data_IF_963287152617
#
_entry.id   IF_963287152617
#
_cell.length_a   1.000
_cell.length_b   1.000
_cell.length_c   1.000
_cell.angle_alpha   90.00
_cell.angle_beta   90.00
_cell.angle_gamma   90.00
#
_symmetry.space_group_name_H-M   'P 1'
#
loop_
_entity.id
_entity.type
_entity.pdbx_description
1 polymer ?
#
# COMPACT_ATOMS: atom_id res chain seq x y z
N UNK A 1 22.71 20.25 16.89
CA UNK A 1 22.58 21.16 16.27
C UNK A 1 21.29 22.01 16.08
N UNK A 2 20.75 22.86 15.65
CA UNK A 2 19.68 23.64 15.55
C UNK A 2 18.66 22.25 14.97
N UNK A 3 17.05 22.15 15.08
CA UNK A 3 16.77 21.73 14.73
C UNK A 3 15.86 22.11 13.01
N UNK A 4 16.61 21.19 12.25
CA UNK A 4 16.05 21.31 10.55
C UNK A 4 14.52 21.80 10.63
N UNK A 5 14.30 22.76 9.65
CA UNK A 5 13.47 23.50 9.00
C UNK A 5 12.13 22.66 8.76
N UNK A 6 10.81 22.67 8.99
CA UNK A 6 9.75 22.12 8.87
C UNK A 6 9.31 21.46 7.37
N UNK A 7 9.59 23.10 6.54
CA UNK A 7 10.24 22.24 4.92
C UNK A 7 11.53 21.21 4.64
N UNK A 8 12.08 20.45 5.79
CA UNK A 8 12.90 19.56 5.16
C UNK A 8 12.52 18.29 5.83
N UNK A 9 11.54 18.05 6.51
CA UNK A 9 10.76 16.53 6.88
C UNK A 9 9.98 15.56 6.00
N UNK A 10 10.58 14.93 5.35
CA UNK A 10 9.91 14.04 4.25
C UNK A 10 9.08 12.88 4.59
N UNK A 11 9.53 12.35 5.69
CA UNK A 11 8.59 11.45 5.99
C UNK A 11 8.43 11.21 6.91
N UNK A 12 6.58 10.93 7.04
CA UNK A 12 5.66 11.14 8.17
C UNK A 12 5.56 9.16 9.06
N UNK A 13 6.13 8.75 9.53
CA UNK A 13 5.79 7.74 11.29
C UNK A 13 4.80 7.70 12.13
N UNK A 14 3.22 7.11 11.68
CA UNK A 14 2.23 7.04 12.81
C UNK A 14 2.56 5.99 13.67
N UNK A 15 2.34 6.28 14.79
CA UNK A 15 1.84 4.85 15.97
C UNK A 15 0.73 5.24 16.39
N UNK A 16 -0.13 3.83 16.49
CA UNK A 16 -1.15 3.95 17.19
C UNK A 16 -1.29 4.14 19.05
N UNK A 17 -0.08 3.44 19.49
CA UNK A 17 -0.16 3.05 20.67
C UNK A 17 1.14 3.94 21.62
N UNK A 18 1.22 4.57 22.53
CA UNK A 18 2.71 5.41 23.26
C UNK A 18 3.58 4.25 23.38
N UNK A 19 3.43 2.90 23.52
CA UNK A 19 4.54 1.78 23.11
C UNK A 19 5.52 2.15 22.30
N UNK A 20 4.34 2.49 20.95
CA UNK A 20 4.78 2.38 19.67
C UNK A 20 6.11 3.58 19.45
N UNK A 21 4.86 4.87 19.82
CA UNK A 21 5.78 6.09 19.50
C UNK A 21 7.42 5.94 20.42
N UNK A 22 7.20 5.25 21.45
CA UNK A 22 8.57 5.19 22.42
C UNK A 22 9.58 4.21 21.46
N UNK A 23 9.05 2.84 21.40
CA UNK A 23 9.74 2.02 19.91
C UNK A 23 10.63 2.98 19.01
N UNK A 24 9.58 3.53 18.26
CA UNK A 24 10.20 4.47 17.19
C UNK A 24 10.80 5.85 17.52
N UNK A 25 10.68 6.53 18.67
CA UNK A 25 11.76 7.35 19.16
C UNK A 25 13.11 6.32 19.77
N UNK A 26 12.97 5.53 19.71
CA UNK A 26 14.35 4.52 20.01
C UNK A 26 15.14 4.00 19.11
N UNK A 27 14.16 4.36 17.38
CA UNK A 27 14.97 4.29 16.26
C UNK A 27 15.32 5.58 15.33
N UNK A 28 15.67 6.80 16.12
CA UNK A 28 16.26 7.91 15.32
C UNK A 28 17.84 7.66 16.33
N UNK A 29 18.46 8.26 14.76
CA UNK A 29 19.95 8.69 15.49
C UNK A 29 19.92 10.17 15.72
N UNK A 30 19.42 10.98 15.71
CA UNK A 30 19.10 12.29 16.04
C UNK A 30 18.13 12.74 16.53
N UNK A 31 17.52 12.80 17.74
CA UNK A 31 16.25 13.92 17.95
C UNK A 31 16.16 15.02 18.63
N UNK A 32 15.54 15.77 17.51
CA UNK A 32 15.18 17.10 17.24
C UNK A 32 14.22 17.44 18.75
N UNK A 33 13.40 16.87 19.10
CA UNK A 33 12.79 17.40 20.19
C UNK A 33 11.48 17.49 19.53
N UNK A 34 10.51 18.04 20.34
CA UNK A 34 9.10 18.11 20.11
C UNK A 34 9.06 19.38 19.08
N UNK A 35 7.51 19.09 18.28
CA UNK A 35 7.48 20.69 17.32
C UNK A 35 6.65 21.70 18.10
N UNK A 36 7.34 23.08 18.53
CA UNK A 36 6.55 23.84 19.37
C UNK A 36 5.99 25.02 18.88
N UNK A 37 5.36 24.87 17.42
CA UNK A 37 4.62 25.91 16.93
C UNK A 37 4.26 24.85 15.70
N UNK A 38 2.39 25.71 16.01
CA UNK A 38 1.92 25.03 14.73
C UNK A 38 0.36 25.84 14.76
N UNK A 39 -0.09 25.04 13.88
CA UNK A 39 -1.48 25.80 13.27
C UNK A 39 -2.65 25.40 15.01
N UNK A 40 -3.36 25.98 15.19
CA UNK A 40 -3.97 25.65 16.10
C UNK A 40 -5.05 24.62 16.25
N UNK A 41 -5.41 24.35 15.36
CA UNK A 41 -6.51 23.50 15.04
C UNK A 41 -5.60 21.42 14.89
N UNK A 42 -4.34 22.07 14.87
CA UNK A 42 -3.55 21.02 14.95
C UNK A 42 -3.23 20.41 16.52
N UNK A 43 -4.08 19.40 17.04
CA UNK A 43 -3.89 18.86 17.77
C UNK A 43 -2.80 17.82 18.30
N UNK A 44 -2.23 17.86 17.16
CA UNK A 44 -1.01 16.46 17.05
C UNK A 44 0.20 16.71 18.02
N UNK A 45 0.84 15.80 18.58
CA UNK A 45 2.28 15.94 18.75
C UNK A 45 3.20 15.07 17.76
N UNK A 46 4.05 16.38 17.73
CA UNK A 46 5.20 15.50 16.47
C UNK A 46 6.65 15.50 16.67
N UNK A 47 7.38 14.57 17.29
CA UNK A 47 8.30 14.56 17.54
C UNK A 47 9.12 14.64 16.36
N UNK A 48 10.29 15.40 16.01
CA UNK A 48 11.18 15.44 15.37
C UNK A 48 12.08 14.53 15.07
N UNK A 49 12.96 14.14 13.90
CA UNK A 49 14.29 13.36 14.21
C UNK A 49 14.52 12.62 12.86
N UNK A 50 15.68 11.89 13.09
CA UNK A 50 16.82 11.59 11.43
C UNK A 50 16.89 10.09 11.92
N UNK A 51 16.52 9.63 10.73
CA UNK A 51 16.80 7.91 10.51
C UNK A 51 17.91 8.04 9.47
N UNK A 52 19.00 7.33 9.73
CA UNK A 52 20.21 7.43 9.03
C UNK A 52 20.11 8.75 8.31
N UNK A 53 19.58 8.88 6.57
CA UNK A 53 19.96 10.19 5.75
C UNK A 53 18.75 10.67 5.74
N UNK A 54 17.39 10.36 6.61
CA UNK A 54 16.05 10.76 6.09
C UNK A 54 15.60 11.71 7.71
N UNK A 55 15.05 13.08 7.44
CA UNK A 55 14.45 13.38 8.68
C UNK A 55 12.92 13.07 8.43
N UNK A 56 12.45 12.53 9.55
CA UNK A 56 11.17 11.66 9.87
C UNK A 56 10.64 12.51 11.02
N UNK A 57 9.08 12.71 11.06
CA UNK A 57 8.11 13.20 11.81
C UNK A 57 7.46 12.27 12.49
N UNK A 58 7.47 12.01 13.46
CA UNK A 58 7.15 10.77 14.00
C UNK A 58 5.29 11.33 14.51
N UNK A 59 4.45 10.86 14.66
CA UNK A 59 3.25 11.10 15.90
C UNK A 59 2.46 10.37 16.43
N UNK A 60 2.22 9.90 17.21
CA UNK A 60 1.32 9.34 17.71
C UNK A 60 -0.47 9.52 17.80
N UNK A 61 -1.41 8.58 18.33
CA UNK A 61 -3.01 9.04 18.32
C UNK A 61 -3.32 9.36 19.53
N UNK A 62 -4.05 9.92 19.53
CA UNK A 62 -4.47 10.25 20.67
C UNK A 62 -4.75 9.82 21.76
N UNK A 63 -4.70 10.05 23.18
CA UNK A 63 -4.89 8.76 24.47
C UNK A 63 -6.14 8.44 23.83
N UNK A 64 -6.15 6.64 24.45
CA UNK A 64 -7.72 5.90 24.34
C UNK A 64 -8.14 6.33 23.44
N UNK A 65 -7.79 6.73 21.82
CA UNK A 65 -8.14 6.94 20.64
C UNK A 65 -7.00 5.93 19.46
N UNK A 66 -8.12 4.74 18.84
CA UNK A 66 -7.47 3.99 17.96
C UNK A 66 -8.53 3.65 17.05
N UNK A 67 -8.07 3.45 15.79
CA UNK A 67 -9.01 2.75 14.46
C UNK A 67 -8.37 3.84 13.29
N UNK A 68 -9.29 3.54 12.49
CA UNK A 68 -9.28 4.00 11.10
C UNK A 68 -9.30 5.37 11.17
N UNK A 69 -10.31 6.24 12.04
CA UNK A 69 -10.88 7.42 12.16
C UNK A 69 -9.46 8.56 12.66
N UNK A 70 -9.43 7.70 13.92
CA UNK A 70 -8.22 8.42 14.33
C UNK A 70 -7.13 8.72 13.88
N UNK A 71 -6.52 8.12 13.29
CA UNK A 71 -4.96 7.78 12.49
C UNK A 71 -5.54 8.19 10.80
N UNK A 72 -6.48 8.60 10.29
CA UNK A 72 -6.79 9.69 9.32
C UNK A 72 -6.49 11.22 9.12
N UNK A 73 -7.28 11.17 10.93
CA UNK A 73 -7.29 12.62 11.87
C UNK A 73 -5.87 13.27 11.85
N UNK A 74 -4.88 12.16 12.34
CA UNK A 74 -3.36 12.62 12.52
C UNK A 74 -2.68 12.97 11.57
N UNK A 75 -3.33 11.96 10.47
CA UNK A 75 -2.41 11.83 9.07
C UNK A 75 -2.53 13.27 8.30
N UNK A 76 -3.93 13.84 8.07
CA UNK A 76 -4.24 14.85 7.59
C UNK A 76 -3.62 16.09 8.10
N UNK A 77 -3.42 16.27 9.54
CA UNK A 77 -3.37 17.25 10.21
C UNK A 77 -1.50 16.99 10.02
N UNK A 78 -1.21 16.16 10.35
CA UNK A 78 0.23 15.86 9.90
C UNK A 78 0.63 16.28 8.32
N UNK A 79 -0.05 16.19 7.09
CA UNK A 79 0.01 16.76 5.73
C UNK A 79 0.00 17.87 5.74
N UNK A 80 -1.05 18.78 6.63
CA UNK A 80 -1.47 20.15 6.71
C UNK A 80 -0.45 20.84 7.14
N UNK A 81 0.34 20.56 8.42
CA UNK A 81 1.89 21.16 8.66
C UNK A 81 3.06 20.86 8.33
N UNK A 82 2.77 19.74 7.40
CA UNK A 82 4.67 18.91 6.59
C UNK A 82 4.03 19.89 5.12
N UNK A 83 2.76 20.44 4.63
CA UNK A 83 2.75 20.47 3.10
C UNK A 83 3.32 20.77 2.18
N UNK A 84 4.55 21.44 2.19
CA UNK A 84 5.90 21.19 1.90
C UNK A 84 6.76 20.56 1.35
N UNK A 85 6.70 19.36 2.37
CA UNK A 85 7.69 18.96 2.80
C UNK A 85 7.61 17.31 2.13
N UNK A 86 6.17 16.54 3.33
CA UNK A 86 5.96 15.33 3.55
C UNK A 86 5.61 14.50 2.05
N UNK A 87 6.10 13.72 1.79
CA UNK A 87 6.20 12.81 0.39
C UNK A 87 5.50 11.80 0.75
N UNK A 88 6.07 10.80 2.02
CA UNK A 88 5.72 9.15 2.00
C UNK A 88 5.58 9.02 3.70
N UNK A 89 4.65 7.79 4.01
CA UNK A 89 4.35 7.86 5.04
C UNK A 89 5.12 6.38 5.69
N UNK A 90 5.19 5.96 7.03
CA UNK A 90 4.96 4.61 7.60
C UNK A 90 3.85 4.82 9.13
N UNK A 91 3.12 3.27 8.78
CA UNK A 91 2.46 3.17 10.00
C UNK A 91 3.19 2.13 10.44
N UNK A 92 3.61 2.38 11.31
CA UNK A 92 4.36 1.09 11.74
C UNK A 92 3.87 1.07 13.94
N UNK A 93 3.49 -0.38 14.08
CA UNK A 93 2.76 -0.80 15.29
C UNK A 93 3.02 -1.98 15.74
N UNK A 94 2.09 -2.82 16.42
CA UNK A 94 1.80 -3.77 16.95
C UNK A 94 0.63 -4.21 15.68
N UNK A 95 0.36 -5.86 15.83
CA UNK A 95 -0.83 -6.00 15.09
C UNK A 95 -0.99 -7.84 15.79
N UNK A 96 -2.20 -8.39 15.35
CA UNK A 96 -2.45 -9.84 16.25
C UNK A 96 -2.04 -10.49 14.83
N UNK A 97 -0.85 -11.88 14.92
CA UNK A 97 -0.49 -12.67 13.34
C UNK A 97 -1.32 -13.67 13.41
N UNK A 98 -1.37 -13.68 12.38
CA UNK A 98 -2.21 -15.08 11.51
C UNK A 98 -1.13 -16.18 11.03
N UNK A 99 -1.07 -17.20 11.73
CA UNK A 99 0.00 -17.91 11.20
C UNK A 99 -0.93 -19.10 10.25
N UNK A 100 -0.21 -19.79 9.40
CA UNK A 100 -0.51 -20.74 8.68
C UNK A 100 1.07 -21.78 8.63
N UNK A 101 0.45 -22.39 7.66
CA UNK A 101 1.56 -23.99 7.37
C UNK A 101 2.53 -23.21 6.02
N UNK A 102 1.85 -21.94 5.46
CA UNK A 102 2.97 -21.49 4.73
C UNK A 102 3.48 -20.56 5.19
N UNK A 103 3.38 -19.76 6.50
CA UNK A 103 3.89 -18.76 7.60
C UNK A 103 3.73 -19.10 8.97
N UNK A 104 4.88 -19.51 9.00
CA UNK A 104 5.09 -19.84 10.70
C UNK A 104 5.22 -18.44 11.41
N UNK A 105 4.22 -17.52 11.39
CA UNK A 105 4.11 -16.20 12.29
C UNK A 105 4.39 -15.99 13.74
N UNK A 106 5.12 -15.72 14.49
CA UNK A 106 5.60 -16.07 15.55
C UNK A 106 5.58 -14.30 16.66
N UNK A 107 5.28 -14.88 17.69
CA UNK A 107 4.91 -13.63 18.33
C UNK A 107 6.83 -12.74 18.36
N UNK A 108 6.62 -11.38 18.24
CA UNK A 108 7.75 -11.05 17.81
C UNK A 108 8.19 -10.66 16.84
N UNK A 109 7.88 -11.56 14.98
CA UNK A 109 8.00 -11.86 13.79
C UNK A 109 7.17 -10.28 13.59
N UNK A 110 7.47 -9.79 12.21
CA UNK A 110 7.44 -8.34 11.40
C UNK A 110 6.33 -8.67 10.32
N UNK A 111 5.34 -8.18 9.93
CA UNK A 111 4.71 -8.89 8.98
C UNK A 111 4.56 -7.21 8.24
N UNK A 112 4.93 -7.15 7.23
CA UNK A 112 4.96 -6.16 6.56
C UNK A 112 3.66 -6.04 5.39
N UNK A 113 2.85 -5.00 4.65
CA UNK A 113 1.90 -4.95 3.84
C UNK A 113 3.07 -4.77 2.54
N UNK A 114 2.22 -5.81 1.70
CA UNK A 114 2.90 -6.27 0.74
C UNK A 114 2.22 -6.55 -0.32
N UNK A 115 1.89 -6.02 -1.72
CA UNK A 115 0.66 -6.28 -2.70
C UNK A 115 1.37 -7.57 -3.06
N UNK A 116 -0.01 -8.73 -3.30
CA UNK A 116 0.23 -9.89 -3.62
C UNK A 116 -0.66 -10.34 -4.44
N UNK A 117 -1.15 -10.66 -5.70
CA UNK A 117 -2.06 -11.54 -6.62
C UNK A 117 -3.41 -9.69 -6.66
N UNK A 118 -4.36 -9.61 -6.99
CA UNK A 118 -5.14 -8.73 -6.51
C UNK A 118 -5.34 -7.81 -5.78
N UNK A 119 -3.96 -8.07 -4.63
CA UNK A 119 -4.22 -7.41 -3.16
C UNK A 119 -3.64 -6.28 -2.95
N UNK A 120 -3.67 -4.93 -2.58
CA UNK A 120 -2.57 -3.66 -2.27
C UNK A 120 -1.87 -3.95 -1.19
N UNK A 121 -1.68 -4.70 -0.74
CA UNK A 121 -1.23 -5.35 0.74
C UNK A 121 -2.11 -5.31 1.89
N UNK A 122 -2.64 -4.06 1.93
CA UNK A 122 -3.83 -4.03 2.80
C UNK A 122 -5.40 -4.16 2.63
N UNK A 123 -6.00 -4.39 3.42
CA UNK A 123 -7.49 -4.93 3.25
C UNK A 123 -8.16 -4.49 4.70
N UNK A 124 -9.39 -3.66 4.16
CA UNK A 124 -10.23 -3.15 5.20
C UNK A 124 -11.53 -4.57 5.09
N UNK A 125 -10.98 -5.15 6.29
CA UNK A 125 -11.93 -6.60 6.30
C UNK A 125 -13.58 -6.26 6.73
N UNK A 126 -13.54 -5.29 7.27
CA UNK A 126 -15.10 -5.19 8.06
C UNK A 126 -16.00 -4.02 7.43
N UNK A 127 -15.69 -3.92 6.41
CA UNK A 127 -16.00 -2.88 5.21
C UNK A 127 -16.98 -3.31 3.89
N UNK A 128 -17.94 -3.61 4.07
CA UNK A 128 -18.52 -4.09 2.51
C UNK A 128 -20.50 -3.97 3.02
N UNK A 129 -20.74 -4.71 2.31
CA UNK A 129 -22.31 -4.65 2.01
C UNK A 129 -22.85 -6.20 2.66
N UNK A 130 -23.61 -6.32 3.56
CA UNK A 130 -23.89 -7.61 4.38
C UNK A 130 -24.93 -8.22 3.15
N UNK A 131 -24.42 -9.59 2.74
CA UNK A 131 -25.67 -9.95 1.56
C UNK A 131 -25.93 -11.49 2.21
N UNK A 132 -26.58 -12.57 1.90
CA UNK A 132 -26.84 -14.03 2.45
C UNK A 132 -25.94 -14.50 2.62
N UNK A 133 -24.74 -14.56 1.77
CA UNK A 133 -23.59 -15.50 2.42
C UNK A 133 -22.02 -14.55 3.06
N UNK A 134 -22.54 -13.76 3.70
CA UNK A 134 -21.87 -12.74 4.48
C UNK A 134 -21.74 -11.47 3.78
N UNK A 135 -20.15 -10.93 4.46
CA UNK A 135 -20.23 -9.44 4.19
C UNK A 135 -19.00 -9.76 2.57
N UNK A 136 -19.71 -8.74 1.44
CA UNK A 136 -19.42 -8.74 0.02
C UNK A 136 -18.48 -7.06 0.34
N UNK A 137 -17.18 -7.42 0.39
CA UNK A 137 -16.04 -6.46 0.57
C UNK A 137 -16.30 -5.88 -0.89
N UNK A 138 -16.35 -4.47 -1.13
CA UNK A 138 -16.42 -3.42 -2.86
C UNK A 138 -15.56 -2.65 -2.43
N UNK A 139 -14.17 -2.32 -1.84
CA UNK A 139 -13.39 -1.24 -1.78
C UNK A 139 -12.25 -1.90 -2.08
N UNK A 140 -11.53 -1.47 -2.89
CA UNK A 140 -9.57 -1.49 -2.72
C UNK A 140 -9.28 0.05 -2.28
N UNK A 141 -8.08 -0.70 -1.27
CA UNK A 141 -7.38 0.40 -1.06
C UNK A 141 -6.04 0.48 -1.66
N UNK A 142 -4.85 1.97 -1.85
CA UNK A 142 -4.20 1.72 -2.48
C UNK A 142 -3.07 0.99 -2.26
N UNK A 143 -1.79 1.13 -2.97
CA UNK A 143 -0.38 -0.19 -2.82
C UNK A 143 0.18 1.18 -2.28
N UNK A 144 1.46 0.58 -1.42
CA UNK A 144 2.53 1.79 -0.85
C UNK A 144 3.10 2.13 -2.02
N UNK A 145 3.97 3.63 -1.87
CA UNK A 145 4.39 4.54 -2.80
C UNK A 145 5.63 3.16 -3.52
N UNK A 146 5.51 3.09 -4.02
CA UNK A 146 6.64 2.60 -5.19
C UNK A 146 8.16 2.59 -4.62
N UNK A 147 8.25 3.68 -4.27
CA UNK A 147 9.91 4.06 -3.44
C UNK A 147 10.28 2.92 -2.32
N UNK A 148 9.28 3.01 -1.67
CA UNK A 148 9.42 2.08 -0.29
C UNK A 148 9.36 0.46 -0.78
N UNK A 149 7.81 0.28 -1.62
CA UNK A 149 8.61 -1.05 -2.48
C UNK A 149 9.98 -1.64 -2.86
N UNK A 150 10.22 -0.36 -3.82
CA UNK A 150 11.83 -1.01 -4.20
C UNK A 150 12.44 -1.32 -3.07
N UNK A 151 12.30 -0.79 -2.07
CA UNK A 151 13.48 -0.69 -0.69
C UNK A 151 13.20 -1.83 -0.51
N UNK A 152 11.64 -2.45 0.37
CA UNK A 152 11.57 -3.57 0.66
C UNK A 152 11.98 -4.63 -0.24
N UNK A 153 11.53 -4.64 -1.89
CA UNK A 153 12.30 -5.85 -2.96
C UNK A 153 14.16 -5.71 -2.96
N UNK A 154 14.80 -4.50 -2.64
CA UNK A 154 15.79 -4.84 -2.32
C UNK A 154 16.99 -5.34 -0.87
N UNK A 155 15.76 -4.84 -0.39
CA UNK A 155 16.18 -5.10 1.32
C UNK A 155 16.11 -6.87 1.48
N UNK A 156 14.89 -7.24 0.94
CA UNK A 156 14.64 -8.98 0.31
C UNK A 156 15.77 -8.96 0.03
N UNK A 157 16.50 -8.79 -1.01
CA UNK A 157 17.50 -9.17 -1.98
C UNK A 157 18.77 -9.67 -0.99
N UNK A 158 19.02 -8.07 -0.72
CA UNK A 158 20.38 -8.38 0.12
C UNK A 158 20.18 -9.68 1.37
N UNK A 159 18.89 -9.94 1.92
CA UNK A 159 18.81 -11.05 2.93
C UNK A 159 19.10 -12.47 2.30
N UNK A 160 19.24 -12.61 1.36
CA UNK A 160 19.73 -13.75 0.60
C UNK A 160 21.23 -14.11 0.67
N UNK A 161 22.10 -12.80 0.78
CA UNK A 161 23.84 -12.96 1.30
C UNK A 161 24.02 -12.49 2.41
N UNK A 162 23.41 -11.32 3.22
CA UNK A 162 23.80 -11.01 4.57
C UNK A 162 22.48 -11.27 5.41
N UNK A 163 23.08 -10.88 6.98
CA UNK A 163 22.22 -10.72 8.28
C UNK A 163 21.14 -9.64 8.01
N UNK A 164 20.12 -9.37 8.28
CA UNK A 164 19.62 -7.70 8.69
C UNK A 164 20.78 -7.11 10.04
N UNK A 165 20.30 -5.81 9.76
CA UNK A 165 20.63 -4.92 10.70
C UNK A 165 19.89 -4.87 11.86
N UNK A 166 18.57 -4.69 11.53
CA UNK A 166 17.43 -4.58 12.69
C UNK A 166 17.58 -5.27 14.36
N UNK A 167 18.48 -6.66 14.54
CA UNK A 167 17.95 -7.59 15.25
C UNK A 167 19.37 -6.53 15.96
N UNK A 168 20.44 -5.84 15.72
CA UNK A 168 20.89 -5.24 16.18
C UNK A 168 20.91 -3.97 16.70
N UNK A 169 19.76 -3.34 16.20
CA UNK A 169 18.84 -2.11 16.27
C UNK A 169 17.87 -2.57 17.55
N UNK A 170 17.37 -3.75 18.14
CA UNK A 170 16.65 -3.92 19.10
C UNK A 170 17.45 -4.35 20.04
N UNK A 171 18.81 -4.96 20.08
CA UNK A 171 19.51 -5.40 21.04
C UNK A 171 20.23 -3.97 21.62
N UNK A 172 20.50 -2.83 20.65
CA UNK A 172 20.87 -1.76 21.43
C UNK A 172 19.72 -0.61 21.77
N UNK A 173 18.45 -0.75 21.21
CA UNK A 173 17.48 -0.13 22.28
C UNK A 173 17.14 -0.77 23.24
N UNK A 174 17.15 -1.96 23.88
CA UNK A 174 16.87 -2.77 24.91
C UNK A 174 18.29 -2.67 25.68
N UNK A 175 19.51 -2.47 25.55
CA UNK A 175 20.50 -2.89 26.57
C UNK A 175 21.03 -0.74 27.00
N UNK A 176 20.23 0.07 25.99
CA UNK A 176 19.97 1.45 26.42
C UNK A 176 20.05 2.17 27.92
N UNK A 177 19.08 1.56 28.64
CA UNK A 177 19.05 1.71 30.19
C UNK A 177 17.62 0.42 30.83
N UNK A 178 17.59 0.58 32.19
CA UNK A 178 16.62 -0.06 32.79
C UNK A 178 15.28 0.01 32.47
N UNK A 179 14.94 0.59 31.89
CA UNK A 179 13.94 0.90 31.76
C UNK A 179 13.26 0.54 30.39
N UNK A 180 13.82 0.52 29.30
CA UNK A 180 14.26 0.02 27.93
C UNK A 180 14.35 -1.35 28.10
N UNK A 181 15.20 -1.79 28.94
CA UNK A 181 15.70 -3.63 28.95
C UNK A 181 13.91 -4.26 29.60
N UNK A 182 13.53 -3.35 30.61
CA UNK A 182 11.93 -3.59 30.91
C UNK A 182 10.77 -3.67 30.39
N UNK A 183 11.23 -2.57 29.20
CA UNK A 183 10.05 -2.26 28.71
C UNK A 183 9.42 -2.68 27.41
N UNK A 184 10.79 -3.40 26.63
CA UNK A 184 11.26 -3.73 25.50
C UNK A 184 12.31 -4.93 25.53
N UNK A 185 12.37 -5.53 26.45
CA UNK A 185 13.58 -6.71 26.51
C UNK A 185 12.02 -7.85 25.81
N UNK A 186 12.85 -8.76 25.18
CA UNK A 186 12.16 -10.05 24.46
C UNK A 186 11.63 -10.59 25.70
N UNK A 187 10.45 -11.09 25.84
CA UNK A 187 9.89 -12.06 26.53
C UNK A 187 10.58 -13.66 26.76
N UNK A 188 10.46 -14.07 27.76
CA UNK A 188 10.51 -15.60 27.59
C UNK A 188 10.01 -16.65 26.37
N UNK A 189 11.03 -17.05 25.51
CA UNK A 189 10.51 -18.16 24.88
C UNK A 189 8.94 -18.95 24.96
N UNK A 190 9.23 -19.28 25.75
CA UNK A 190 7.83 -20.37 26.48
C UNK A 190 6.50 -19.48 26.62
N UNK A 191 6.54 -18.45 26.65
CA UNK A 191 5.32 -17.11 26.58
C UNK A 191 4.89 -17.04 24.84
N UNK A 192 5.85 -17.53 24.32
CA UNK A 192 5.29 -17.56 22.45
C UNK A 192 4.02 -19.47 22.15
N UNK A 193 2.68 -18.78 22.78
CA UNK A 193 1.94 -20.03 22.48
C UNK A 193 0.72 -19.77 21.64
N UNK A 194 1.10 -20.64 20.64
CA UNK A 194 -0.09 -20.84 19.56
C UNK A 194 -0.76 -21.53 20.46
N UNK A 195 -2.27 -21.20 20.49
CA UNK A 195 -3.24 -22.36 20.68
C UNK A 195 -4.14 -22.74 19.23
N UNK A 196 -4.58 -23.98 19.19
CA UNK A 196 -5.54 -24.82 18.78
C UNK A 196 -6.65 -24.13 18.64
N UNK A 197 -7.48 -23.47 17.38
CA UNK A 197 -8.55 -22.77 17.28
C UNK A 197 -9.87 -23.29 17.87
N UNK A 198 -10.04 -24.65 18.34
CA UNK A 198 -11.01 -24.96 19.17
C UNK A 198 -10.98 -24.73 20.80
N UNK A 199 -10.11 -24.57 21.31
CA UNK A 199 -9.50 -24.18 22.60
C UNK A 199 -9.40 -22.67 22.62
N UNK A 200 -10.45 -22.44 23.91
CA UNK A 200 -10.66 -20.58 23.87
C UNK A 200 -10.33 -20.64 25.59
N UNK A 201 -9.56 -19.48 25.86
CA UNK A 201 -9.20 -18.76 26.77
C UNK A 201 -10.24 -19.19 27.99
N UNK A 202 -10.02 -19.78 29.33
CA UNK A 202 -11.13 -19.70 30.37
C UNK A 202 -11.44 -17.86 30.71
N UNK A 203 -12.77 -17.73 31.25
CA UNK A 203 -13.34 -16.91 31.32
C UNK A 203 -13.16 -15.46 32.21
N UNK A 204 -12.67 -16.68 33.12
CA UNK A 204 -11.79 -16.05 34.55
C UNK A 204 -10.56 -15.73 34.53
N UNK A 205 -9.69 -16.06 33.79
CA UNK A 205 -8.42 -15.95 33.75
C UNK A 205 -7.63 -14.77 33.05
N UNK A 206 -6.76 -14.35 33.73
CA UNK A 206 -6.20 -13.26 33.06
C UNK A 206 -4.74 -13.52 32.15
N UNK A 207 -4.11 -13.90 32.72
CA UNK A 207 -3.46 -14.54 31.82
C UNK A 207 -3.24 -16.23 31.19
N UNK A 208 -3.00 -16.91 30.38
CA UNK A 208 -2.97 -18.22 30.14
C UNK A 208 -1.80 -19.34 31.03
N UNK A 209 -2.02 -18.69 32.09
CA UNK A 209 -1.13 -19.94 33.16
C UNK A 209 -1.90 -21.10 33.44
N UNK A 210 -3.18 -20.80 33.52
CA UNK A 210 -4.59 -21.76 33.75
C UNK A 210 -4.80 -22.62 32.12
N UNK A 211 -4.34 -22.43 31.14
CA UNK A 211 -4.11 -23.11 29.67
C UNK A 211 -3.22 -23.55 29.99
N UNK A 212 -4.06 -25.37 29.02
CA UNK A 212 -3.16 -26.66 29.11
C UNK A 212 -2.13 -26.49 28.25
N UNK A 213 -0.86 -27.28 28.33
CA UNK A 213 -0.40 -27.40 27.28
C UNK A 213 -0.41 -28.45 25.76
N UNK A 214 -1.56 -29.02 26.37
CA UNK A 214 -2.01 -29.92 25.31
C UNK A 214 -2.90 -29.50 24.84
N UNK A 215 -3.52 -28.13 24.26
CA UNK A 215 -4.28 -27.09 23.45
C UNK A 215 -3.44 -26.66 22.78
N UNK A 216 -2.18 -26.25 22.93
CA UNK A 216 -0.67 -25.66 22.18
C UNK A 216 -1.14 -27.00 20.84
N UNK A 217 -0.75 -25.69 19.87
CA UNK A 217 -0.62 -26.32 18.35
C UNK A 217 1.31 -26.91 18.55
N UNK A 218 1.69 -27.77 18.06
CA UNK A 218 2.93 -28.27 17.82
C UNK A 218 3.59 -27.88 16.53
N UNK A 219 4.95 -27.01 17.23
CA UNK A 219 5.68 -26.02 16.21
C UNK A 219 7.01 -26.42 16.44
N UNK A 220 7.85 -26.59 15.25
CA UNK A 220 8.94 -27.14 15.38
C UNK A 220 9.97 -25.93 16.06
N UNK A 221 10.92 -26.07 16.42
CA UNK A 221 11.91 -25.07 17.24
C UNK A 221 12.78 -23.94 16.15
N UNK A 222 12.72 -22.62 15.87
CA UNK A 222 13.37 -22.74 15.18
C UNK A 222 14.65 -22.57 15.31
N UNK A 223 15.89 -22.42 14.72
CA UNK A 223 17.48 -22.27 14.26
C UNK A 223 17.26 -20.84 14.85
N UNK A 224 16.79 -19.83 14.39
CA UNK A 224 17.15 -18.86 14.92
C UNK A 224 16.10 -17.89 16.09
N UNK A 225 17.00 -17.08 17.10
CA UNK A 225 15.57 -16.01 17.89
C UNK A 225 15.22 -14.97 17.50
N UNK A 226 15.62 -14.43 16.26
CA UNK A 226 15.97 -13.45 15.79
C UNK A 226 14.34 -13.13 15.37
N UNK A 227 13.26 -11.93 15.41
CA UNK A 227 12.07 -11.95 14.60
C UNK A 227 12.05 -12.16 13.09
N UNK A 228 11.23 -12.92 12.60
CA UNK A 228 11.12 -12.93 11.01
C UNK A 228 10.26 -12.29 10.29
N UNK A 229 10.07 -11.93 9.04
CA UNK A 229 9.89 -11.26 8.08
C UNK A 229 8.84 -11.51 7.37
N UNK A 230 7.57 -11.24 7.22
CA UNK A 230 6.91 -12.28 6.51
C UNK A 230 5.86 -10.63 5.70
N UNK A 231 5.83 -10.89 4.64
CA UNK A 231 5.41 -10.26 3.20
C UNK A 231 3.75 -10.50 3.26
N UNK A 232 3.19 -9.37 3.37
CA UNK A 232 1.72 -10.07 2.48
C UNK A 232 0.66 -8.90 3.21
N UNK A 233 -0.79 -9.35 3.15
CA UNK A 233 -2.21 -9.08 3.21
C UNK A 233 -2.32 -8.68 4.61
N UNK A 234 -2.21 -7.20 4.72
CA UNK A 234 -2.47 -7.04 6.62
C UNK A 234 -4.20 -6.49 6.25
N UNK A 235 -5.14 -7.51 7.59
CA UNK A 235 -6.35 -6.73 7.92
C UNK A 235 -6.48 -5.82 8.65
N UNK A 236 -6.80 -4.82 8.00
CA UNK A 236 -7.62 -3.78 8.54
C UNK A 236 -8.57 -3.10 9.20
N UNK A 237 -9.18 -3.07 10.47
CA UNK A 237 -10.57 -2.60 10.73
C UNK A 237 -10.84 -2.09 12.10
N UNK A 238 -12.10 -1.13 12.33
CA UNK A 238 -12.17 -1.15 13.86
C UNK A 238 -13.07 -2.38 14.80
N UNK A 239 -12.73 -3.72 14.08
CA UNK A 239 -12.83 -4.83 15.07
C UNK A 239 -11.66 -5.43 15.84
N UNK A 240 -11.80 -5.16 17.08
CA UNK A 240 -10.75 -6.71 17.77
C UNK A 240 -11.20 -8.23 17.28
N UNK A 241 -10.34 -8.91 17.02
CA UNK A 241 -9.91 -10.01 16.57
C UNK A 241 -9.59 -10.71 18.10
N UNK A 242 -11.05 -12.00 18.76
CA UNK A 242 -10.57 -12.12 19.98
C UNK A 242 -11.24 -13.76 19.65
N UNK A 243 -11.23 -14.21 18.57
CA UNK A 243 -11.12 -15.86 18.59
C UNK A 243 -10.64 -16.67 17.39
N UNK A 244 -10.09 -17.52 17.93
CA UNK A 244 -9.05 -18.75 17.00
C UNK A 244 -10.00 -18.80 16.16
N UNK A 245 -11.42 -19.19 15.88
CA UNK A 245 -11.84 -19.48 15.22
C UNK A 245 -12.30 -18.35 13.86
N UNK A 246 -12.78 -17.49 14.31
CA UNK A 246 -13.10 -16.22 13.72
C UNK A 246 -11.71 -15.71 12.50
N UNK A 247 -10.71 -15.77 13.21
CA UNK A 247 -9.12 -15.79 12.60
C UNK A 247 -8.90 -16.57 11.30
N UNK A 248 -9.32 -17.92 11.76
CA UNK A 248 -9.20 -19.13 10.97
C UNK A 248 -9.66 -19.21 9.83
N UNK A 249 -11.20 -18.58 10.00
CA UNK A 249 -12.15 -18.28 8.88
C UNK A 249 -11.66 -17.22 7.71
N UNK A 250 -11.40 -16.14 8.26
CA UNK A 250 -10.69 -14.87 7.54
C UNK A 250 -9.66 -15.37 6.64
N UNK A 251 -8.48 -15.74 7.65
CA UNK A 251 -7.17 -16.57 7.06
C UNK A 251 -7.42 -17.34 5.81
N UNK A 252 -8.77 -18.24 5.55
CA UNK A 252 -8.88 -18.59 4.35
C UNK A 252 -9.52 -18.31 3.49
N UNK A 253 -10.41 -17.15 4.40
CA UNK A 253 -11.29 -16.59 2.76
C UNK A 253 -10.10 -15.47 2.56
N UNK A 254 -9.64 -14.69 3.18
CA UNK A 254 -8.65 -13.45 2.71
C UNK A 254 -7.29 -14.01 2.28
N UNK A 255 -6.51 -14.96 2.84
CA UNK A 255 -5.17 -14.83 3.05
C UNK A 255 -4.45 -13.81 3.41
N UNK A 256 -5.04 -13.21 4.86
CA UNK A 256 -4.24 -12.11 5.43
C UNK A 256 -3.42 -12.84 6.67
N UNK A 257 -2.47 -12.48 7.11
CA UNK A 257 -1.29 -12.33 7.85
C UNK A 257 -1.11 -12.09 9.16
N UNK A 258 -1.83 -11.04 9.16
CA UNK A 258 -1.80 -9.93 10.43
C UNK A 258 -2.94 -8.98 10.33
N UNK A 259 -3.64 -8.92 11.61
CA UNK A 259 -5.05 -7.89 12.01
C UNK A 259 -4.24 -6.59 13.02
N UNK A 260 -4.82 -5.83 12.36
CA UNK A 260 -4.71 -4.05 12.71
C UNK A 260 -5.32 -3.58 12.58
N UNK A 261 -5.55 -2.28 13.10
CA UNK A 261 -7.11 -1.13 12.99
C UNK A 261 -6.91 0.11 12.57
N UNK A 262 -5.51 0.61 12.25
CA UNK A 262 -5.78 1.88 11.35
C UNK A 262 -5.50 2.04 9.95
N UNK A 263 -4.53 1.14 9.64
CA UNK A 263 -4.21 1.49 8.14
C UNK A 263 -5.28 1.70 6.87
N UNK A 264 -6.67 0.96 7.20
CA UNK A 264 -7.32 1.74 6.24
C UNK A 264 -7.64 2.68 6.17
N UNK A 265 -7.51 3.55 6.71
CA UNK A 265 -8.06 5.12 7.29
C UNK A 265 -6.66 6.22 6.56
N UNK A 266 -5.88 5.22 6.27
CA UNK A 266 -4.48 6.02 6.06
C UNK A 266 -4.04 5.70 4.80
N UNK A 267 -4.20 3.84 3.73
CA UNK A 267 -3.76 3.37 2.57
C UNK A 267 -4.68 4.31 1.71
N UNK A 268 -5.56 5.26 1.84
CA UNK A 268 -6.51 6.17 0.48
C UNK A 268 -5.65 7.47 0.48
N UNK A 269 -5.40 8.44 1.45
CA UNK A 269 -4.62 9.82 1.33
C UNK A 269 -3.79 9.84 1.26
N UNK A 270 -2.88 8.92 2.66
CA UNK A 270 -1.54 9.09 2.94
C UNK A 270 -0.80 7.66 2.15
N UNK A 271 0.08 8.15 1.45
CA UNK A 271 1.16 7.27 0.80
C UNK A 271 2.01 7.01 1.73
N UNK A 272 1.63 5.49 2.75
CA UNK A 272 2.15 4.63 3.86
C UNK A 272 2.45 3.44 2.92
N UNK A 273 3.11 3.07 3.57
CA UNK A 273 3.80 1.16 4.17
C UNK A 273 3.20 0.77 5.48
N UNK A 274 3.12 -0.47 5.61
CA UNK A 274 2.32 -0.60 6.99
C UNK A 274 3.42 -2.22 7.28
N UNK A 275 3.76 -2.07 8.32
CA UNK A 275 4.83 -2.53 9.11
C UNK A 275 4.11 -2.95 10.76
N UNK A 276 3.94 -4.34 10.62
CA UNK A 276 3.62 -4.86 12.16
C UNK A 276 4.01 -5.56 12.76
N UNK A 277 4.46 -5.58 13.97
CA UNK A 277 5.02 -6.47 15.06
C UNK A 277 4.43 -7.18 15.81
N UNK A 278 4.34 -8.49 15.96
CA UNK A 278 3.11 -9.52 16.19
C UNK A 278 3.12 -9.44 17.40
N UNK A 279 2.31 -8.99 18.42
CA UNK A 279 2.15 -8.79 19.43
C UNK A 279 1.33 -10.14 20.09
N UNK A 280 0.50 -10.41 19.65
CA UNK A 280 -0.06 -11.78 20.03
C UNK A 280 -0.90 -12.69 18.60
N UNK A 281 -2.07 -13.38 18.94
CA UNK A 281 -2.15 -14.36 17.52
C UNK A 281 -4.03 -14.16 17.18
N UNK A 282 -4.60 -12.64 17.49
CA UNK A 282 -5.75 -12.46 17.18
C UNK A 282 -6.95 -13.84 17.67
N UNK A 283 -6.34 -14.28 18.82
CA UNK A 283 -7.30 -15.23 19.51
C UNK A 283 -8.10 -14.96 20.88
N UNK A 284 -8.64 -15.55 21.81
CA UNK A 284 -8.87 -15.18 23.61
C UNK A 284 -7.89 -15.27 24.22
N UNK A 285 -6.63 -15.60 23.69
CA UNK A 285 -5.36 -15.64 24.50
C UNK A 285 -4.64 -14.53 24.16
N UNK A 286 -4.70 -13.60 23.70
CA UNK A 286 -4.21 -12.30 23.71
C UNK A 286 -3.95 -11.40 24.96
N UNK A 287 -2.59 -11.11 25.21
CA UNK A 287 -2.08 -10.36 26.47
C UNK A 287 -1.26 -9.30 26.08
N UNK A 288 -1.04 -8.55 26.85
CA UNK A 288 0.11 -7.74 26.78
C UNK A 288 1.66 -7.83 27.02
N UNK A 289 2.29 -9.13 26.69
CA UNK A 289 3.23 -9.66 27.25
C UNK A 289 4.29 -9.09 26.52
N UNK A 290 3.85 -9.30 24.93
CA UNK A 290 5.03 -9.09 23.68
C UNK A 290 4.82 -7.53 23.27
N UNK A 291 4.00 -7.42 23.29
CA UNK A 291 3.59 -5.66 22.67
C UNK A 291 4.65 -4.49 22.57
N UNK A 292 5.33 -4.61 23.86
CA UNK A 292 6.91 -3.82 23.67
C UNK A 292 7.95 -4.30 23.05
N UNK A 293 8.52 -5.89 22.87
CA UNK A 293 9.50 -6.20 21.71
C UNK A 293 8.60 -6.20 20.63
N UNK A 294 7.63 -6.52 20.43
CA UNK A 294 6.61 -6.51 19.20
C UNK A 294 6.98 -5.30 18.09
N UNK A 295 6.43 -4.10 19.05
CA UNK A 295 6.71 -2.47 18.27
C UNK A 295 7.91 -2.28 18.22
N UNK A 296 8.88 -2.63 19.39
CA UNK A 296 10.54 -2.29 18.98
C UNK A 296 10.74 -3.23 17.73
N UNK A 297 10.63 -4.03 17.49
CA UNK A 297 11.35 -5.31 16.38
C UNK A 297 10.43 -4.57 14.89
N UNK A 298 8.99 -4.32 14.88
CA UNK A 298 8.03 -3.33 13.72
C UNK A 298 8.98 -2.36 13.79
N UNK A 299 9.72 -1.40 14.73
CA UNK A 299 10.12 -0.13 14.39
C UNK A 299 11.49 -0.18 13.96
N UNK A 300 12.52 -0.87 14.35
CA UNK A 300 13.68 -1.45 14.42
C UNK A 300 13.92 -1.96 12.56
N UNK A 301 12.96 -2.70 12.46
CA UNK A 301 12.53 -2.52 10.73
C UNK A 301 12.13 -1.47 9.66
N UNK A 302 11.65 -1.02 10.45
CA UNK A 302 11.67 0.54 9.75
C UNK A 302 12.07 1.40 9.71
N UNK A 303 13.28 1.26 10.67
CA UNK A 303 14.57 1.96 10.31
C UNK A 303 15.60 0.99 9.87
N UNK A 304 15.21 -0.23 9.64
CA UNK A 304 16.47 -0.33 8.60
C UNK A 304 16.03 -0.30 7.41
N UNK A 305 14.80 -0.50 7.11
CA UNK A 305 14.30 -0.14 5.59
C UNK A 305 14.23 1.01 4.58
N UNK A 306 14.65 2.35 5.87
CA UNK A 306 14.59 3.52 5.79
C UNK A 306 16.31 3.71 4.59
N UNK A 307 17.11 2.68 5.39
CA UNK A 307 18.69 2.47 5.12
C UNK A 307 18.62 2.08 3.51
N UNK A 308 17.48 1.64 2.90
CA UNK A 308 17.26 1.28 1.42
C UNK A 308 16.72 2.15 0.33
N UNK A 309 16.07 2.74 1.22
CA UNK A 309 15.13 4.41 0.66
C UNK A 309 15.85 5.70 0.23
N UNK A 310 16.83 5.82 -1.11
CA UNK A 310 17.67 6.79 -1.15
C UNK A 310 16.78 7.88 -1.30
N UNK A 311 17.59 9.12 -0.63
CA UNK A 311 16.89 10.38 -0.49
C UNK A 311 16.18 11.29 -1.92
N UNK A 312 16.87 11.25 -2.85
CA UNK A 312 16.48 11.55 -4.26
C UNK A 312 15.19 10.87 -4.45
N UNK A 313 14.79 9.55 -4.52
CA UNK A 313 13.41 8.99 -4.58
C UNK A 313 12.43 9.54 -3.92
N UNK A 314 12.83 9.59 -2.72
CA UNK A 314 11.83 10.81 -1.58
C UNK A 314 11.47 11.92 -1.94
N UNK A 315 12.60 12.74 -2.85
CA UNK A 315 12.20 14.26 -3.37
C UNK A 315 11.76 14.02 -4.32
N UNK A 316 11.61 13.13 -5.20
CA UNK A 316 10.54 12.88 -6.54
C UNK A 316 9.24 12.14 -6.56
N UNK A 317 9.06 12.01 -5.26
CA UNK A 317 7.89 11.92 -4.86
C UNK A 317 6.76 13.22 -5.17
N UNK A 318 5.57 12.76 -5.12
CA UNK A 318 4.18 13.81 -4.88
C UNK A 318 4.17 14.14 -3.45
N UNK A 319 4.18 14.96 -3.51
CA UNK A 319 3.68 15.71 -2.11
C UNK A 319 2.59 14.53 -1.36
N UNK A 320 2.33 14.57 -0.21
CA UNK A 320 1.23 13.58 0.38
C UNK A 320 0.01 14.61 -0.09
N UNK A 321 0.18 15.63 0.44
CA UNK A 321 -1.17 16.44 0.19
C UNK A 321 -1.83 16.54 -1.31
N UNK A 322 -0.90 16.70 -2.59
CA UNK A 322 -1.28 16.62 -3.62
C UNK A 322 -1.34 15.00 -3.71
N UNK A 323 -1.43 13.98 -3.62
CA UNK A 323 -1.66 12.81 -3.74
C UNK A 323 -3.04 12.61 -3.11
N UNK A 324 -3.52 13.00 -1.81
CA UNK A 324 -4.94 13.37 -1.36
C UNK A 324 -5.80 14.26 -1.92
N UNK A 325 -5.45 15.27 -2.57
CA UNK A 325 -5.86 16.51 -3.71
C UNK A 325 -6.66 15.76 -5.15
N UNK A 326 -5.63 14.72 -5.43
CA UNK A 326 -5.87 14.60 -6.92
C UNK A 326 -7.11 14.14 -6.95
N UNK A 327 -7.27 13.36 -6.08
CA UNK A 327 -8.73 12.31 -5.81
C UNK A 327 -9.87 13.30 -5.48
N UNK A 328 -9.49 14.52 -4.59
CA UNK A 328 -11.12 15.09 -4.22
C UNK A 328 -11.75 15.52 -5.94
N UNK A 329 -10.90 16.20 -6.48
CA UNK A 329 -11.34 16.54 -8.15
C UNK A 329 -12.39 15.22 -8.98
N UNK A 330 -12.08 13.73 -8.88
CA UNK A 330 -12.25 12.91 -9.01
C UNK A 330 -13.85 12.25 -8.34
N UNK A 331 -13.89 12.57 -7.09
CA UNK A 331 -15.11 12.10 -6.12
C UNK A 331 -16.30 13.53 -6.23
N UNK A 332 -16.09 14.77 -6.08
CA UNK A 332 -16.67 15.93 -6.05
C UNK A 332 -17.88 15.77 -7.67
N UNK A 333 -17.06 14.96 -8.91
CA UNK A 333 -17.38 14.89 -10.10
C UNK A 333 -18.63 13.95 -9.94
N UNK A 334 -18.54 12.33 -9.16
CA UNK A 334 -19.24 11.41 -9.05
C UNK A 334 -20.08 11.67 -8.22
N UNK A 335 -19.87 12.54 -6.87
CA UNK A 335 -21.24 13.01 -5.95
C UNK A 335 -22.51 14.11 -6.57
N UNK A 336 -21.65 14.85 -7.45
CA UNK A 336 -22.63 15.42 -7.87
C UNK A 336 -23.94 14.87 -9.14
N UNK A 337 -23.18 13.55 -9.73
CA UNK A 337 -24.24 12.41 -10.22
C UNK A 337 -25.36 11.71 -9.42
N UNK A 338 -24.67 11.29 -8.10
CA UNK A 338 -25.80 10.56 -7.59
C UNK A 338 -26.35 11.53 -6.93
N UNK A 339 -26.17 12.78 -6.46
CA UNK A 339 -27.17 13.73 -5.68
C UNK A 339 -28.51 14.04 -6.76
N UNK A 340 -28.32 14.12 -7.99
CA UNK A 340 -29.00 14.39 -9.10
C UNK A 340 -29.81 12.93 -9.17
N UNK A 341 -29.63 11.95 -8.78
CA UNK A 341 -30.54 10.43 -8.63
C UNK A 341 -31.47 10.52 -7.51
N UNK A 342 -30.72 10.33 -6.60
CA UNK A 342 -31.64 10.65 -5.23
C UNK A 342 -33.00 11.44 -5.31
N UNK A 343 -32.87 12.94 -6.09
CA UNK A 343 -34.11 13.92 -5.94
C UNK A 343 -35.11 13.25 -7.01
N UNK A 344 -34.53 12.01 -8.28
CA UNK A 344 -35.90 11.54 -9.18
C UNK A 344 -36.01 10.37 -8.79
N UNK A 345 -36.32 9.79 -7.20
CA UNK A 345 -36.82 8.70 -6.41
C UNK A 345 -37.83 8.98 -5.89
N UNK A 346 -38.38 10.43 -5.65
CA UNK A 346 -39.57 10.79 -5.00
C UNK A 346 -40.14 11.65 -6.01
N UNK A 347 -41.00 11.08 -6.80
CA UNK A 347 -42.13 11.62 -7.67
C UNK A 347 -42.68 10.92 -8.59
N UNK A 348 -43.86 9.95 -8.55
CA UNK A 348 -44.17 9.14 -10.15
C UNK A 348 -44.65 10.25 -10.61
N UNK A 349 -44.22 10.29 -11.93
CA UNK A 349 -44.86 10.72 -13.71
C UNK A 349 -43.62 10.33 -14.66
N UNK A 350 -44.41 9.66 -15.92
CA UNK A 350 -44.18 9.71 -17.14
C UNK A 350 -43.27 9.39 -17.84
N UNK A 351 -43.19 8.34 -19.07
CA UNK A 351 -42.19 7.70 -19.82
C UNK A 351 -42.32 8.86 -21.31
N UNK A 352 -41.23 9.71 -20.99
CA UNK A 352 -41.06 10.92 -22.09
C UNK A 352 -39.95 11.46 -21.22
N UNK A 353 -38.89 11.00 -22.34
CA UNK A 353 -37.38 11.60 -22.04
C UNK A 353 -36.09 11.07 -21.95
N UNK A 354 -36.34 9.76 -21.93
CA UNK A 354 -35.32 8.88 -22.18
C UNK A 354 -34.06 9.30 -23.58
N UNK A 355 -35.16 9.82 -24.50
CA UNK A 355 -33.95 10.38 -25.88
C UNK A 355 -33.29 11.88 -25.88
N UNK A 356 -33.82 12.31 -24.48
CA UNK A 356 -33.02 13.49 -24.04
C UNK A 356 -32.29 13.77 -23.43
N UNK A 357 -32.12 12.82 -22.05
CA UNK A 357 -31.29 12.16 -21.43
C UNK A 357 -30.10 11.58 -22.64
N UNK A 358 -30.10 11.00 -22.98
CA UNK A 358 -28.87 10.33 -24.41
C UNK A 358 -28.36 11.46 -25.14
N UNK A 359 -29.31 12.38 -25.43
CA UNK A 359 -29.05 13.53 -26.20
C UNK A 359 -28.25 14.25 -25.84
N UNK A 360 -28.07 14.76 -24.20
CA UNK A 360 -27.40 15.54 -23.22
C UNK A 360 -26.31 14.73 -23.22
N UNK A 361 -26.31 13.09 -22.51
CA UNK A 361 -25.09 12.52 -22.61
C UNK A 361 -24.23 12.99 -23.88
N UNK A 362 -24.72 12.42 -24.98
CA UNK A 362 -23.65 12.94 -26.39
C UNK A 362 -23.38 14.48 -26.60
N UNK A 363 -23.53 15.15 -25.76
CA UNK A 363 -23.42 16.73 -26.13
C UNK A 363 -22.44 16.87 -24.97
N UNK A 364 -22.62 16.27 -23.94
CA UNK A 364 -21.55 16.27 -22.23
C UNK A 364 -20.40 15.61 -23.18
N UNK A 365 -20.37 14.50 -23.58
CA UNK A 365 -19.21 13.41 -24.27
C UNK A 365 -18.19 14.40 -25.35
N UNK A 366 -19.69 14.98 -26.20
CA UNK A 366 -18.98 16.04 -26.96
C UNK A 366 -18.05 17.13 -26.75
N UNK A 367 -18.45 17.93 -25.48
CA UNK A 367 -17.61 18.85 -24.84
C UNK A 367 -16.32 17.94 -24.44
N UNK A 368 -16.50 16.97 -23.79
CA UNK A 368 -15.23 16.01 -22.84
C UNK A 368 -13.93 16.25 -23.97
N UNK A 369 -14.81 15.31 -25.40
CA UNK A 369 -13.33 15.49 -26.33
C UNK A 369 -12.93 16.47 -26.55
N UNK A 370 -13.54 17.78 -27.75
CA UNK A 370 -13.21 19.38 -26.96
C UNK A 370 -12.64 19.29 -25.95
N UNK A 371 -12.36 19.10 -24.80
CA UNK A 371 -11.59 19.85 -23.90
C UNK A 371 -10.21 19.14 -23.65
N UNK A 372 -10.40 17.47 -24.33
CA UNK A 372 -9.29 16.71 -24.26
C UNK A 372 -8.20 16.92 -25.47
N UNK A 373 -9.56 17.84 -26.71
CA UNK A 373 -8.09 18.29 -27.95
C UNK A 373 -7.89 19.60 -27.43
N UNK A 374 -8.32 20.55 -26.62
CA UNK A 374 -7.76 21.68 -26.11
C UNK A 374 -6.53 21.86 -25.57
N UNK A 375 -6.49 20.71 -24.16
CA UNK A 375 -5.57 20.04 -23.68
C UNK A 375 -4.31 19.61 -24.44
N UNK A 376 -4.66 19.04 -25.19
CA UNK A 376 -3.37 18.29 -26.36
C UNK A 376 -2.92 19.06 -27.43
N UNK A 377 -3.61 20.24 -27.97
CA UNK A 377 -3.64 21.40 -28.54
C UNK A 377 -2.23 22.68 -27.54
N UNK A 378 -2.75 22.70 -26.00
CA UNK A 378 -2.06 23.13 -25.24
C UNK A 378 -0.63 22.61 -24.88
N UNK A 379 -0.57 21.12 -24.92
CA UNK A 379 0.42 20.36 -24.82
C UNK A 379 1.15 20.39 -25.79
N UNK A 380 1.02 20.67 -26.90
CA UNK A 380 1.95 20.58 -28.54
C UNK A 380 2.40 21.93 -28.46
N UNK A 381 1.43 23.21 -28.14
CA UNK A 381 2.13 24.44 -27.89
C UNK A 381 3.24 24.65 -26.70
N UNK A 382 3.75 23.57 -25.77
CA UNK A 382 4.83 23.95 -24.80
C UNK A 382 5.52 23.01 -25.31
N UNK A 383 5.76 21.78 -26.14
CA UNK A 383 6.29 21.12 -26.70
C UNK A 383 7.01 21.51 -27.92
N UNK A 384 6.74 22.65 -28.14
CA UNK A 384 7.85 23.27 -29.52
C UNK A 384 8.73 24.36 -29.01
N UNK A 385 8.73 23.90 -28.41
CA UNK A 385 9.94 24.96 -27.48
C UNK A 385 10.59 23.83 -26.85
N UNK A 386 12.06 23.84 -27.55
CA UNK A 386 13.50 23.36 -27.70
C UNK A 386 13.58 21.97 -27.13
N UNK A 387 12.94 20.97 -28.40
CA UNK A 387 13.81 19.44 -28.53
C UNK A 387 15.36 19.71 -28.16
N UNK A 388 16.30 19.16 -27.27
CA UNK A 388 17.41 19.21 -27.42
C UNK A 388 17.99 17.57 -28.18
N UNK A 389 19.40 18.32 -28.25
CA UNK A 389 20.03 16.71 -29.24
C UNK A 389 20.06 15.28 -28.53
N UNK A 390 20.06 15.29 -26.56
CA UNK A 390 20.14 13.76 -26.47
C UNK A 390 18.28 13.61 -26.91
N UNK A 391 17.45 14.28 -26.79
CA UNK A 391 16.08 13.56 -27.03
C UNK A 391 15.97 12.69 -28.48
N UNK A 392 16.78 13.24 -29.36
CA UNK A 392 16.64 12.77 -30.86
C UNK A 392 17.52 11.46 -30.75
N UNK A 393 18.57 11.22 -29.87
CA UNK A 393 19.44 10.01 -29.66
C UNK A 393 18.58 9.16 -29.15
N UNK A 394 17.72 9.47 -28.18
CA UNK A 394 17.19 8.50 -27.15
C UNK A 394 15.42 7.94 -28.12
N UNK A 395 15.68 8.56 -29.11
CA UNK A 395 14.50 8.23 -30.14
C UNK A 395 14.92 6.87 -31.21
N UNK A 396 16.35 7.19 -31.43
CA UNK A 396 16.76 6.81 -32.26
C UNK A 396 17.29 4.90 -31.46
N UNK A 397 17.59 5.00 -30.43
CA UNK A 397 17.54 3.54 -29.28
C UNK A 397 16.32 2.61 -29.51
N UNK A 398 15.52 3.83 -29.90
CA UNK A 398 13.84 2.53 -29.71
C UNK A 398 13.84 2.04 -31.09
N UNK A 399 14.79 2.34 -32.18
CA UNK A 399 14.81 1.81 -33.11
C UNK A 399 15.55 1.01 -33.59
N UNK A 400 16.40 0.39 -32.76
CA UNK A 400 16.99 -0.98 -32.70
C UNK A 400 16.62 -2.01 -32.38
N UNK A 401 15.72 -2.37 -32.31
CA UNK A 401 14.93 -3.72 -31.34
C UNK A 401 15.33 -5.02 -32.61
N UNK A 402 15.96 -6.09 -32.48
CA UNK A 402 16.08 -7.21 -33.66
C UNK A 402 15.04 -8.08 -33.79
N UNK A 403 13.88 -7.73 -33.70
CA UNK A 403 12.76 -7.73 -33.83
C UNK A 403 12.08 -9.11 -34.84
N UNK A 404 12.68 -8.64 -35.89
CA UNK A 404 12.67 -9.27 -37.07
C UNK A 404 13.46 -10.66 -37.27
N UNK A 405 14.48 -10.73 -35.98
CA UNK A 405 15.40 -12.52 -36.43
C UNK A 405 14.58 -13.19 -35.35
N UNK A 406 14.03 -12.71 -34.63
CA UNK A 406 12.97 -13.04 -33.23
C UNK A 406 11.70 -13.84 -34.10
N UNK A 407 11.19 -12.55 -35.03
CA UNK A 407 9.83 -12.88 -35.60
C UNK A 407 9.97 -14.55 -36.15
N UNK A 408 10.85 -15.27 -37.13
CA UNK A 408 10.63 -16.41 -37.54
C UNK A 408 10.50 -17.13 -36.66
N UNK A 409 11.44 -17.52 -35.35
CA UNK A 409 10.99 -18.56 -34.52
C UNK A 409 9.67 -18.78 -34.14
N UNK A 410 8.13 -17.78 -34.61
CA UNK A 410 6.85 -18.40 -34.25
C UNK A 410 6.09 -18.55 -35.31
N UNK A 411 5.46 -19.55 -35.26
CA UNK A 411 4.36 -20.05 -36.21
C UNK A 411 3.59 -19.16 -36.78
N UNK A 412 2.76 -19.42 -38.21
CA UNK A 412 1.71 -18.37 -38.24
C UNK A 412 0.46 -18.40 -37.22
N UNK A 413 -0.02 -16.67 -37.21
CA UNK A 413 -1.75 -17.07 -36.85
C UNK A 413 -2.41 -18.34 -37.22
N UNK A 414 -2.91 -19.34 -36.41
CA UNK A 414 -4.09 -20.01 -37.10
C UNK A 414 -5.49 -19.38 -37.44
N UNK A 415 -5.98 -19.86 -38.83
CA UNK A 415 -7.01 -19.26 -38.86
C UNK A 415 -8.28 -19.10 -38.28
N UNK A 416 -8.73 -17.66 -38.26
CA UNK A 416 -9.49 -17.38 -37.21
C UNK A 416 -9.30 -16.98 -36.11
N UNK A 417 -7.91 -16.91 -35.54
CA UNK A 417 -7.83 -16.34 -34.26
C UNK A 417 -7.66 -14.73 -34.52
N UNK A 418 -7.28 -14.58 -33.16
CA UNK A 418 -6.32 -12.50 -32.76
C UNK A 418 -7.85 -11.99 -33.83
N UNK A 419 -8.62 -12.60 -34.12
CA UNK A 419 -9.87 -10.77 -34.87
C UNK A 419 -10.14 -10.31 -33.97
N UNK A 420 -10.27 -10.30 -33.30
CA UNK A 420 -11.15 -9.53 -31.65
C UNK A 420 -10.02 -8.35 -32.18
N UNK A 421 -8.60 -8.55 -32.32
CA UNK A 421 -7.92 -6.94 -32.22
C UNK A 421 -7.99 -6.05 -33.31
N UNK A 422 -8.88 -6.63 -34.93
CA UNK A 422 -8.83 -5.80 -35.55
C UNK A 422 -10.67 -5.53 -35.65
N UNK A 423 -11.24 -6.13 -34.75
CA UNK A 423 -12.66 -5.63 -34.21
C UNK A 423 -12.78 -4.06 -33.07
N UNK A 424 -11.82 -4.12 -32.47
CA UNK A 424 -11.70 -3.96 -30.90
C UNK A 424 -11.61 -2.18 -31.73
N UNK A 425 -12.29 -1.32 -31.21
CA UNK A 425 -12.50 0.09 -31.75
C UNK A 425 -11.47 0.93 -30.74
N UNK A 426 -10.60 0.98 -30.01
CA UNK A 426 -9.03 1.23 -30.01
C UNK A 426 -8.53 1.09 -30.50
N UNK A 427 -8.52 -0.10 -31.40
CA UNK A 427 -7.48 -0.65 -32.42
C UNK A 427 -7.42 -0.03 -33.52
N UNK A 428 -8.97 -0.02 -33.67
CA UNK A 428 -9.36 0.89 -35.42
C UNK A 428 -8.82 2.51 -35.13
N UNK A 429 -9.10 2.79 -34.32
CA UNK A 429 -8.81 4.39 -33.97
C UNK A 429 -7.22 4.36 -34.31
N UNK A 430 -6.40 3.97 -33.56
CA UNK A 430 -5.46 3.66 -33.16
C UNK A 430 -4.64 4.08 -34.66
N UNK A 431 -5.23 2.76 -35.79
CA UNK A 431 -5.06 2.35 -36.78
C UNK A 431 -4.91 3.59 -38.16
N UNK A 432 -6.64 4.32 -37.65
CA UNK A 432 -6.93 5.50 -38.40
C UNK A 432 -6.28 6.98 -38.22
N UNK A 433 -5.24 7.03 -37.18
CA UNK A 433 -4.83 7.79 -36.38
C UNK A 433 -3.98 8.16 -37.47
N UNK A 434 -4.06 9.61 -37.36
CA UNK A 434 -2.65 10.40 -38.38
C UNK A 434 -1.72 11.30 -37.49
N UNK A 435 -1.64 10.52 -36.23
CA UNK A 435 -0.47 11.11 -35.02
C UNK A 435 0.31 9.90 -34.38
N UNK A 436 1.84 10.09 -34.21
CA UNK A 436 2.57 9.18 -33.64
C UNK A 436 1.88 8.57 -32.25
N UNK A 437 0.91 8.22 -32.34
CA UNK A 437 0.05 7.14 -31.03
C UNK A 437 0.89 5.72 -30.47
N UNK A 438 0.60 5.45 -29.65
CA UNK A 438 1.08 4.27 -29.09
C UNK A 438 0.17 3.26 -29.00
N UNK A 439 -0.23 2.29 -29.07
CA UNK A 439 -1.06 1.46 -29.19
C UNK A 439 -0.18 0.11 -28.02
N UNK A 440 -0.77 0.53 -26.45
CA UNK A 440 -0.29 -0.70 -25.86
C UNK A 440 -1.14 -2.14 -26.06
N UNK A 441 -0.69 -2.90 -25.92
CA UNK A 441 -1.48 -4.34 -25.85
C UNK A 441 -1.00 -5.44 -24.90
N UNK A 442 -1.56 -5.54 -23.85
CA UNK A 442 -1.77 -6.64 -22.84
C UNK A 442 -1.75 -7.99 -22.85
N UNK A 443 -1.58 -9.10 -22.76
CA UNK A 443 -2.11 -10.10 -22.24
C UNK A 443 -1.08 -11.04 -21.32
N UNK A 444 -1.02 -12.09 -20.44
CA UNK A 444 -0.99 -13.03 -19.98
C UNK A 444 0.53 -13.91 -20.43
N UNK A 445 1.44 -14.55 -19.97
CA UNK A 445 2.25 -15.53 -20.72
C UNK A 445 1.79 -16.72 -21.19
N UNK A 446 1.51 -17.30 -22.80
CA UNK A 446 1.85 -18.14 -23.47
C UNK A 446 0.11 -17.52 -23.88
N UNK A 447 -0.70 -16.51 -23.96
CA UNK A 447 -1.38 -16.05 -24.38
C UNK A 447 -1.51 -15.59 -26.26
N UNK A 448 -0.27 -16.13 -27.05
CA UNK A 448 0.18 -15.59 -28.75
C UNK A 448 0.37 -14.34 -28.79
N UNK A 449 0.70 -13.28 -27.80
CA UNK A 449 1.40 -12.03 -27.87
C UNK A 449 2.25 -11.88 -29.12
N UNK A 450 3.13 -12.83 -29.07
CA UNK A 450 3.98 -12.71 -30.03
C UNK A 450 3.44 -12.81 -31.71
N UNK A 451 2.20 -14.27 -31.50
CA UNK A 451 2.15 -14.40 -32.78
C UNK A 451 0.95 -13.09 -33.68
N UNK A 452 0.37 -12.48 -32.32
CA UNK A 452 -0.50 -11.30 -32.65
C UNK A 452 0.06 -10.53 -33.38
N UNK A 453 1.34 -9.84 -32.47
CA UNK A 453 2.20 -8.86 -33.03
C UNK A 453 2.90 -9.57 -34.45
N UNK A 454 3.18 -10.59 -34.76
CA UNK A 454 3.45 -10.97 -35.71
C UNK A 454 2.75 -10.80 -37.33
N UNK A 455 1.78 -11.40 -36.62
CA UNK A 455 0.42 -11.15 -37.81
C UNK A 455 0.07 -9.49 -37.82
N UNK A 456 0.12 -8.80 -37.21
CA UNK A 456 -0.55 -7.68 -37.10
C UNK A 456 0.46 -6.70 -38.30
N UNK A 457 2.09 -7.11 -38.01
CA UNK A 457 3.27 -6.39 -38.55
C UNK A 457 3.10 -7.15 -40.00
N UNK A 458 3.29 -8.25 -40.10
CA UNK A 458 3.31 -8.59 -41.37
C UNK A 458 2.31 -8.84 -42.67
N UNK A 459 0.51 -8.41 -41.87
CA UNK A 459 -0.49 -8.85 -42.83
C UNK A 459 -1.29 -7.53 -42.51
N UNK A 460 -1.31 -7.14 -41.58
CA UNK A 460 -2.75 -6.44 -40.77
C UNK A 460 -2.16 -4.47 -41.03
N UNK A 461 -1.05 -4.29 -41.25
CA UNK A 461 -0.14 -3.16 -41.23
C UNK A 461 0.48 -2.87 -42.76
N UNK A 462 1.13 -3.69 -42.92
CA UNK A 462 1.82 -3.79 -44.29
C UNK A 462 0.57 -3.49 -45.64
N UNK A 463 -0.65 -3.69 -45.58
CA UNK A 463 -2.11 -3.75 -46.26
C UNK A 463 -1.88 -1.74 -46.30
N UNK A 464 -1.33 -1.19 -45.64
CA UNK A 464 -1.92 -0.02 -45.79
C UNK A 464 -0.76 1.00 -46.65
N UNK A 465 0.19 0.15 -47.35
CA UNK A 465 1.51 1.11 -47.99
C UNK A 465 1.15 0.70 -49.42
N UNK A 466 0.22 1.25 -49.65
CA UNK A 466 -0.40 0.71 -51.13
C UNK A 466 -1.50 1.66 -51.28
N UNK A 467 -1.66 3.26 -51.46
CA UNK A 467 -2.22 4.17 -51.95
C UNK A 467 -1.13 5.62 -52.45
N UNK A 468 0.20 5.51 -53.55
CA UNK A 468 0.20 6.53 -53.85
C UNK A 468 -0.61 7.78 -53.96
#
# INVERSE_FOLDING_TARGET
MAAPGRDEYQIGWICALPVEVSAATQMLDENFGTLDEQDRADENLYILGRVGRHLVVIAGLPGGQHGTTSATTVAINMMRTFSQSLRIGLMVGIGGGVPSTSHDIRLGDIVVSYPEGTCSGVLQYDMGKVVEEGLQRTSSLNSPPRSLLTAVANMRANLLADYPSYPVYIENAVARNALTKRNFGRPDASTDRLFQVQWEHPMNSATCEDCLPEWEEVRAVRHESSPQVHYGLIASGNTVIKSGQIRERLRKELGIMCFEMEAAGLMMDFPCIVIRGICDYADSHKNKQWQGYAALAAASYAKELLSYVPVVQVSQQKLATEVCNSKSKHSRSLDSILHKEMILKHENVNFYCVDELVDQIKEVNKNMERADCQRETHHLKNEQRDTTKEQQECHQAFKTSPYEEFKKIHPDRVKGTCLWVLENSQYLRWKQSVHNDLLWISADPGCGKSVLAKSLVDIDLKSSTSVT
#
